data_IF_372445082422
#
_entry.id   IF_372445082422
#
_cell.length_a   1.000
_cell.length_b   1.000
_cell.length_c   1.000
_cell.angle_alpha   90.00
_cell.angle_beta   90.00
_cell.angle_gamma   90.00
#
_symmetry.space_group_name_H-M   'P 1'
#
loop_
_entity.id
_entity.type
_entity.pdbx_description
1 polymer ?
#
# COMPACT_ATOMS: atom_id res chain seq x y z
N UNK A 1 -57.00 28.07 -25.56
CA UNK A 1 -56.44 29.28 -25.26
C UNK A 1 -55.49 30.10 -25.21
N UNK A 2 -54.93 29.75 -27.25
CA UNK A 2 -54.38 30.42 -27.36
C UNK A 2 -54.89 31.38 -28.50
N UNK A 3 -56.60 31.34 -28.68
CA UNK A 3 -57.21 32.58 -29.66
C UNK A 3 -57.83 33.51 -28.47
N UNK A 4 -57.67 33.82 -27.46
CA UNK A 4 -57.92 34.94 -26.63
C UNK A 4 -56.92 35.67 -25.94
N UNK A 5 -56.08 35.15 -26.57
CA UNK A 5 -54.43 36.06 -26.39
C UNK A 5 -54.15 36.59 -27.51
N UNK A 6 -54.59 35.90 -28.60
CA UNK A 6 -54.45 36.36 -30.18
C UNK A 6 -55.05 38.36 -30.38
N UNK A 7 -56.34 37.81 -29.90
CA UNK A 7 -57.66 38.90 -29.45
C UNK A 7 -57.29 40.24 -28.46
N UNK A 8 -56.60 39.51 -27.46
CA UNK A 8 -56.23 40.83 -26.70
C UNK A 8 -54.57 41.49 -27.35
N UNK A 9 -53.92 40.70 -28.09
CA UNK A 9 -52.79 41.15 -28.58
C UNK A 9 -53.44 42.47 -29.81
N UNK A 10 -53.91 41.92 -30.20
CA UNK A 10 -54.89 42.48 -31.58
C UNK A 10 -55.59 43.80 -30.82
N UNK A 11 -56.27 43.90 -29.90
CA UNK A 11 -56.77 45.04 -29.13
C UNK A 11 -55.79 46.10 -28.62
N UNK A 12 -54.69 44.95 -28.07
CA UNK A 12 -54.12 46.42 -27.75
C UNK A 12 -52.79 47.31 -28.65
N UNK A 13 -52.64 46.47 -29.70
CA UNK A 13 -51.74 47.20 -30.96
C UNK A 13 -53.19 47.69 -31.55
N UNK A 14 -54.51 47.99 -31.49
CA UNK A 14 -55.10 48.62 -32.25
C UNK A 14 -55.84 50.22 -31.17
N UNK A 15 -55.47 49.91 -30.11
CA UNK A 15 -55.66 50.80 -29.12
C UNK A 15 -54.44 51.93 -28.84
N UNK A 16 -53.19 51.20 -29.58
CA UNK A 16 -52.16 51.95 -29.04
C UNK A 16 -51.64 52.68 -30.69
N UNK A 17 -52.00 52.33 -31.28
CA UNK A 17 -52.45 53.30 -32.89
C UNK A 17 -53.22 54.45 -32.81
N UNK A 18 -54.37 54.30 -31.96
CA UNK A 18 -55.26 55.09 -31.49
C UNK A 18 -54.64 56.42 -30.71
N UNK A 19 -53.81 56.24 -29.77
CA UNK A 19 -53.37 56.78 -28.73
C UNK A 19 -51.97 57.56 -29.63
N UNK A 20 -51.32 57.65 -30.21
CA UNK A 20 -50.06 58.00 -30.71
C UNK A 20 -50.00 58.87 -31.99
N UNK A 21 -51.17 59.65 -32.16
CA UNK A 21 -51.76 60.64 -33.16
C UNK A 21 -52.53 62.13 -32.36
N UNK A 22 -51.37 62.52 -31.04
CA UNK A 22 -51.60 63.79 -30.70
C UNK A 22 -51.48 64.90 -31.71
N UNK A 23 -53.16 65.19 -31.92
CA UNK A 23 -53.24 66.40 -33.06
C UNK A 23 -52.36 67.91 -32.33
N UNK A 24 -52.02 68.75 -33.43
CA UNK A 24 -51.69 69.92 -33.26
C UNK A 24 -51.55 70.25 -34.86
N UNK A 25 -53.24 71.14 -34.94
CA UNK A 25 -53.47 72.00 -35.85
C UNK A 25 -52.81 72.43 -37.40
N UNK A 26 -53.83 72.16 -38.33
CA UNK A 26 -54.36 73.52 -38.59
C UNK A 26 -55.42 73.30 -40.00
N UNK A 27 -56.80 73.88 -39.86
CA UNK A 27 -57.39 74.10 -41.06
C UNK A 27 -58.38 73.37 -41.67
N UNK A 28 -60.03 73.54 -41.29
CA UNK A 28 -61.20 73.05 -41.53
C UNK A 28 -60.86 73.20 -43.53
N UNK A 29 -61.52 72.14 -44.00
CA UNK A 29 -62.02 72.15 -45.66
C UNK A 29 -61.24 70.84 -45.80
N UNK A 30 -62.58 70.14 -47.24
CA UNK A 30 -62.52 69.31 -47.67
C UNK A 30 -62.52 67.65 -47.54
N UNK A 31 -62.50 67.37 -46.27
CA UNK A 31 -62.56 66.16 -45.45
C UNK A 31 -64.48 65.26 -45.68
N UNK A 32 -65.32 66.69 -45.61
CA UNK A 32 -66.54 65.91 -45.16
C UNK A 32 -67.37 65.39 -46.96
N UNK A 33 -67.28 66.19 -48.17
CA UNK A 33 -67.92 65.93 -48.99
C UNK A 33 -67.49 64.37 -50.02
N UNK A 34 -66.04 63.88 -49.36
CA UNK A 34 -65.72 62.74 -49.93
C UNK A 34 -66.25 61.39 -49.51
N UNK A 35 -66.53 61.38 -47.70
CA UNK A 35 -67.05 60.29 -47.59
C UNK A 35 -68.74 60.37 -47.94
N UNK A 36 -69.39 61.36 -48.35
CA UNK A 36 -70.69 60.96 -48.56
C UNK A 36 -70.63 60.31 -49.67
N UNK A 37 -69.85 60.39 -50.62
CA UNK A 37 -69.83 60.42 -52.49
C UNK A 37 -70.02 58.66 -52.04
N UNK A 38 -68.63 57.90 -51.08
CA UNK A 38 -68.45 56.52 -50.76
C UNK A 38 -69.21 56.02 -50.26
N UNK A 39 -70.09 56.24 -49.32
CA UNK A 39 -71.38 55.88 -48.51
C UNK A 39 -72.67 55.93 -49.61
N UNK A 40 -72.88 56.34 -50.37
CA UNK A 40 -73.84 56.04 -51.81
C UNK A 40 -73.14 55.68 -52.72
N UNK A 41 -72.08 55.07 -53.23
CA UNK A 41 -71.56 54.26 -53.91
C UNK A 41 -71.80 53.13 -53.61
N UNK A 42 -71.52 52.43 -52.43
CA UNK A 42 -71.35 51.46 -51.99
C UNK A 42 -73.00 50.56 -51.80
N UNK A 43 -74.00 51.77 -51.19
CA UNK A 43 -75.43 51.08 -51.25
C UNK A 43 -76.02 50.53 -52.39
N UNK A 44 -75.30 51.51 -53.51
CA UNK A 44 -76.01 51.17 -54.81
C UNK A 44 -75.36 49.67 -55.71
N UNK A 45 -74.08 49.67 -55.27
CA UNK A 45 -73.61 48.32 -55.66
C UNK A 45 -73.96 46.94 -54.67
N UNK A 46 -74.68 47.15 -53.87
CA UNK A 46 -75.02 46.21 -52.53
C UNK A 46 -76.64 45.82 -53.32
N UNK A 47 -77.33 46.82 -53.60
CA UNK A 47 -78.41 46.71 -54.37
C UNK A 47 -79.28 46.04 -55.41
N UNK A 48 -77.86 45.87 -56.66
CA UNK A 48 -78.11 45.37 -57.86
C UNK A 48 -77.30 43.77 -57.71
N UNK A 49 -76.79 43.15 -56.72
CA UNK A 49 -76.25 41.91 -57.02
C UNK A 49 -77.57 41.25 -56.19
N UNK A 50 -78.37 41.97 -55.45
CA UNK A 50 -79.32 41.21 -54.45
C UNK A 50 -81.34 41.00 -54.44
N UNK A 51 -81.20 41.58 -55.84
CA UNK A 51 -82.42 41.38 -56.72
C UNK A 51 -82.71 40.71 -58.31
N UNK A 52 -82.16 39.87 -58.34
CA UNK A 52 -83.36 38.73 -59.60
C UNK A 52 -83.53 37.44 -58.48
N UNK A 53 -84.92 37.68 -57.95
CA UNK A 53 -84.90 36.41 -57.29
C UNK A 53 -86.59 36.04 -57.89
N UNK A 54 -87.05 35.02 -58.45
CA UNK A 54 -88.07 34.48 -58.59
C UNK A 54 -88.87 34.98 -60.22
N UNK A 55 -88.60 34.23 -60.81
CA UNK A 55 -90.15 33.69 -61.47
C UNK A 55 -89.62 31.86 -61.45
N UNK A 56 -90.69 30.95 -61.08
CA UNK A 56 -90.41 29.58 -60.77
C UNK A 56 -90.72 29.23 -62.12
N UNK A 57 -90.29 27.64 -62.82
CA UNK A 57 -90.68 26.65 -63.07
C UNK A 57 -89.38 25.27 -62.89
N UNK A 58 -90.07 23.98 -62.61
CA UNK A 58 -89.64 23.10 -61.60
C UNK A 58 -88.76 21.77 -61.45
N UNK A 59 -88.36 21.95 -60.42
CA UNK A 59 -87.78 19.98 -60.14
C UNK A 59 -86.53 19.65 -60.99
N UNK A 60 -85.21 20.36 -59.79
CA UNK A 60 -84.41 18.68 -59.75
C UNK A 60 -83.80 19.20 -58.34
N UNK A 61 -83.93 18.51 -57.37
CA UNK A 61 -83.69 17.87 -56.14
C UNK A 61 -82.23 17.25 -56.50
N UNK A 62 -81.12 17.74 -56.87
CA UNK A 62 -79.75 17.82 -56.77
C UNK A 62 -79.00 17.62 -55.78
N UNK A 63 -79.43 16.54 -55.04
CA UNK A 63 -78.35 15.78 -54.27
C UNK A 63 -77.49 15.25 -54.92
N UNK A 64 -76.76 16.19 -54.54
CA UNK A 64 -75.00 15.50 -55.17
C UNK A 64 -74.32 14.63 -53.82
N UNK A 65 -74.93 13.50 -53.83
CA UNK A 65 -73.67 12.58 -53.05
C UNK A 65 -72.58 12.26 -54.37
N UNK A 66 -71.48 13.32 -53.63
CA UNK A 66 -70.13 12.58 -54.36
C UNK A 66 -70.13 11.32 -53.76
N UNK A 67 -70.25 10.66 -54.81
CA UNK A 67 -70.38 8.90 -54.93
C UNK A 67 -68.92 8.76 -55.68
N UNK A 68 -68.18 8.76 -54.67
CA UNK A 68 -66.70 7.74 -54.56
C UNK A 68 -66.85 6.40 -55.38
N UNK A 69 -66.12 5.96 -56.35
CA UNK A 69 -66.33 4.45 -56.17
C UNK A 69 -65.17 3.69 -55.53
N UNK A 70 -66.01 3.43 -53.97
CA UNK A 70 -65.14 2.84 -53.39
C UNK A 70 -64.12 1.44 -54.33
N UNK A 71 -62.74 1.42 -53.96
CA UNK A 71 -61.77 0.55 -54.37
C UNK A 71 -61.07 -0.39 -52.95
N UNK A 72 -61.45 -1.81 -53.26
CA UNK A 72 -61.10 -2.52 -52.05
C UNK A 72 -59.42 -2.70 -52.32
N UNK A 73 -58.81 -1.87 -51.75
CA UNK A 73 -57.11 -1.77 -51.64
C UNK A 73 -56.74 -2.31 -50.01
N UNK A 74 -55.31 -2.44 -49.99
CA UNK A 74 -54.49 -2.66 -48.96
C UNK A 74 -54.94 -1.38 -47.74
N UNK A 75 -55.44 -1.26 -46.47
CA UNK A 75 -55.44 -0.24 -45.61
C UNK A 75 -53.81 -0.31 -44.74
N UNK A 76 -53.25 0.53 -44.78
CA UNK A 76 -52.34 0.05 -43.62
C UNK A 76 -52.52 1.22 -43.10
N UNK A 77 -52.47 1.19 -41.54
CA UNK A 77 -51.98 2.53 -40.29
C UNK A 77 -50.65 2.45 -40.09
N UNK A 78 -50.02 3.13 -40.28
CA UNK A 78 -48.62 3.43 -39.64
C UNK A 78 -48.85 4.53 -38.83
N UNK A 79 -47.49 4.57 -37.49
CA UNK A 79 -47.49 5.95 -36.79
C UNK A 79 -45.99 6.19 -37.40
N UNK A 80 -46.04 7.57 -37.29
CA UNK A 80 -45.12 8.02 -38.23
C UNK A 80 -44.46 8.67 -36.58
N UNK A 81 -43.01 8.44 -36.69
CA UNK A 81 -42.31 9.08 -35.77
C UNK A 81 -40.96 9.76 -36.14
N UNK A 82 -40.18 10.93 -35.61
CA UNK A 82 -39.00 11.08 -36.34
C UNK A 82 -37.93 10.98 -35.11
N UNK A 83 -36.63 9.96 -35.01
CA UNK A 83 -35.88 10.32 -34.22
C UNK A 83 -34.42 10.15 -35.12
N UNK A 84 -33.15 9.54 -34.09
CA UNK A 84 -32.04 9.55 -35.02
C UNK A 84 -31.27 8.25 -35.08
N UNK A 85 -30.49 8.07 -35.82
CA UNK A 85 -29.64 7.02 -35.99
C UNK A 85 -28.50 6.94 -34.58
N UNK A 86 -28.75 5.49 -33.75
CA UNK A 86 -27.80 4.99 -33.07
C UNK A 86 -26.70 4.03 -33.76
N UNK A 87 -25.46 3.64 -33.30
CA UNK A 87 -24.64 2.88 -32.90
C UNK A 87 -24.78 1.49 -32.17
N UNK A 88 -24.81 0.47 -32.28
CA UNK A 88 -25.02 -0.33 -31.34
C UNK A 88 -24.16 -0.26 -30.10
N UNK A 89 -23.07 0.03 -30.32
CA UNK A 89 -22.61 0.39 -28.76
C UNK A 89 -21.57 1.96 -29.07
N UNK A 90 -21.49 3.13 -27.94
CA UNK A 90 -20.74 4.66 -27.95
C UNK A 90 -19.75 4.00 -26.75
N UNK A 91 -18.42 4.42 -26.77
CA UNK A 91 -17.66 4.39 -25.79
C UNK A 91 -17.03 5.87 -25.74
N UNK A 92 -16.94 6.69 -24.90
CA UNK A 92 -16.23 7.86 -24.83
C UNK A 92 -14.43 7.00 -24.28
N UNK A 93 -13.71 7.42 -24.69
CA UNK A 93 -12.55 6.57 -24.47
C UNK A 93 -11.56 8.10 -23.67
N UNK A 94 -11.01 7.87 -22.60
CA UNK A 94 -10.12 8.67 -22.34
C UNK A 94 -9.19 7.80 -21.29
N UNK A 95 -7.93 8.45 -21.45
CA UNK A 95 -6.63 7.74 -20.63
C UNK A 95 -7.38 7.73 -18.84
N UNK A 96 -6.41 7.02 -17.95
CA UNK A 96 -6.81 6.76 -16.66
C UNK A 96 -5.65 7.74 -15.87
N UNK A 97 -4.43 7.54 -16.67
CA UNK A 97 -3.19 8.38 -16.37
C UNK A 97 -3.04 9.43 -16.70
N UNK A 98 -2.30 10.13 -16.21
CA UNK A 98 -1.57 11.83 -16.91
C UNK A 98 -0.16 11.79 -17.31
N UNK A 99 0.26 12.22 -17.87
CA UNK A 99 1.07 12.61 -18.79
C UNK A 99 0.66 13.16 -20.51
N UNK A 100 1.97 13.27 -21.06
CA UNK A 100 2.29 14.15 -22.30
C UNK A 100 1.97 12.89 -23.57
N UNK A 101 0.85 12.70 -23.91
CA UNK A 101 0.65 11.89 -25.37
C UNK A 101 1.69 12.28 -26.48
N UNK A 102 2.59 10.83 -26.88
CA UNK A 102 4.09 10.36 -26.98
C UNK A 102 3.36 9.88 -28.80
N UNK A 103 2.76 9.29 -28.99
CA UNK A 103 2.06 8.59 -30.17
C UNK A 103 0.83 8.97 -30.26
N UNK A 104 -0.20 9.01 -31.47
CA UNK A 104 -1.53 8.71 -31.47
C UNK A 104 -1.24 7.97 -33.33
N UNK A 105 -1.98 6.48 -32.74
CA UNK A 105 -1.63 5.44 -33.88
C UNK A 105 -3.51 5.15 -34.84
N UNK A 106 -4.25 6.42 -34.80
CA UNK A 106 -5.26 6.30 -35.26
C UNK A 106 -6.27 8.05 -35.60
N UNK A 107 -6.67 7.25 -36.55
CA UNK A 107 -7.41 8.67 -37.11
C UNK A 107 -8.66 9.00 -37.27
N UNK A 108 -9.22 10.11 -37.73
CA UNK A 108 -10.83 9.90 -37.71
C UNK A 108 -11.40 9.49 -38.52
N UNK A 109 -12.20 8.82 -38.09
CA UNK A 109 -12.97 8.05 -39.69
C UNK A 109 -12.27 6.54 -39.78
N UNK A 110 -11.26 6.19 -39.42
CA UNK A 110 -10.46 4.82 -39.11
C UNK A 110 -11.21 3.60 -38.67
N UNK A 111 -11.23 2.36 -38.71
CA UNK A 111 -11.76 0.97 -38.63
C UNK A 111 -10.52 0.61 -37.53
N UNK A 112 -10.86 -0.14 -36.40
CA UNK A 112 -10.09 -0.70 -35.46
C UNK A 112 -10.98 -1.50 -35.01
N UNK A 113 -9.81 -2.65 -34.55
CA UNK A 113 -10.20 -4.13 -33.93
C UNK A 113 -10.38 -3.69 -32.41
N UNK A 114 -10.93 -4.87 -31.48
CA UNK A 114 -10.82 -5.20 -30.43
C UNK A 114 -9.15 -5.36 -29.92
N UNK A 115 -8.58 -4.30 -28.78
CA UNK A 115 -7.34 -4.16 -28.67
C UNK A 115 -6.40 -3.52 -29.10
N UNK A 116 -6.97 -2.91 -30.26
CA UNK A 116 -5.71 -1.89 -30.93
C UNK A 116 -5.47 -0.99 -29.92
N UNK A 117 -4.17 -0.51 -30.49
CA UNK A 117 -3.70 0.72 -29.53
C UNK A 117 -3.94 2.33 -30.37
N UNK A 118 -4.60 2.71 -29.64
CA UNK A 118 -4.94 3.87 -30.02
C UNK A 118 -4.31 5.39 -30.10
N UNK A 119 -3.64 5.23 -28.56
CA UNK A 119 -2.93 6.56 -28.66
C UNK A 119 -1.95 6.06 -27.32
N UNK A 120 -0.94 6.49 -26.86
CA UNK A 120 0.12 6.31 -25.94
C UNK A 120 0.37 7.47 -24.92
N UNK A 121 0.74 7.54 -24.19
CA UNK A 121 1.45 8.88 -23.07
C UNK A 121 3.09 8.73 -22.69
N UNK A 122 3.95 9.38 -22.54
CA UNK A 122 4.90 9.22 -22.33
C UNK A 122 5.23 8.18 -20.87
N UNK A 123 5.67 7.24 -21.03
CA UNK A 123 6.54 6.26 -20.19
C UNK A 123 7.61 6.50 -19.40
N UNK A 124 8.26 7.12 -19.94
CA UNK A 124 9.80 7.34 -19.35
C UNK A 124 10.32 7.44 -18.00
N UNK A 125 9.07 8.35 -17.35
CA UNK A 125 9.53 8.06 -15.68
C UNK A 125 8.98 7.07 -15.01
N UNK A 126 8.01 5.99 -15.47
CA UNK A 126 7.40 4.76 -15.14
C UNK A 126 8.29 3.86 -15.76
N UNK A 127 9.30 3.51 -16.72
CA UNK A 127 9.98 2.97 -16.81
C UNK A 127 11.07 2.76 -16.14
N UNK A 128 11.28 4.21 -15.77
CA UNK A 128 12.30 4.53 -14.92
C UNK A 128 12.45 3.44 -13.40
N UNK A 129 11.04 4.31 -12.92
CA UNK A 129 10.40 3.92 -11.51
C UNK A 129 10.43 2.15 -11.59
N UNK A 130 9.83 1.43 -12.85
CA UNK A 130 9.87 -0.02 -13.34
C UNK A 130 11.53 -0.44 -12.66
N UNK A 131 12.23 0.18 -13.32
CA UNK A 131 14.08 -0.17 -12.53
C UNK A 131 14.19 -0.05 -11.70
N UNK A 132 13.56 0.79 -10.93
CA UNK A 132 13.78 0.98 -9.35
C UNK A 132 13.94 0.15 -9.00
N UNK A 133 12.44 0.21 -9.00
CA UNK A 133 11.78 -1.37 -8.26
C UNK A 133 12.36 -2.54 -8.28
N UNK A 134 12.43 -2.70 -9.51
CA UNK A 134 13.56 -4.11 -9.86
C UNK A 134 14.63 -4.36 -9.51
N UNK A 135 15.65 -2.88 -9.23
CA UNK A 135 16.79 -3.25 -8.39
C UNK A 135 16.50 -3.31 -6.93
N UNK A 136 15.69 -2.67 -6.32
CA UNK A 136 15.41 -2.92 -5.56
C UNK A 136 14.82 -4.28 -4.87
N UNK A 137 14.27 -4.97 -5.43
CA UNK A 137 13.49 -6.83 -5.58
C UNK A 137 14.97 -7.51 -5.44
N UNK A 138 15.69 -7.11 -6.85
CA UNK A 138 17.08 -7.52 -6.70
C UNK A 138 17.69 -7.67 -5.71
N UNK A 139 17.57 -6.53 -4.94
CA UNK A 139 18.54 -6.48 -3.32
C UNK A 139 17.99 -7.48 -2.81
N UNK A 140 16.65 -7.15 -2.51
CA UNK A 140 16.08 -7.93 -1.06
C UNK A 140 16.33 -9.57 -1.52
N UNK A 141 16.05 -10.14 -3.10
CA UNK A 141 16.54 -11.34 -2.77
C UNK A 141 17.66 -11.53 -2.92
N UNK A 142 18.78 -10.81 -3.03
CA UNK A 142 19.93 -10.99 -2.17
C UNK A 142 20.66 -11.07 -0.80
N UNK A 143 19.49 -10.22 -0.13
CA UNK A 143 19.58 -10.25 0.90
C UNK A 143 18.67 -11.58 1.79
N UNK A 144 17.79 -11.64 1.33
CA UNK A 144 17.14 -13.07 1.31
C UNK A 144 17.93 -14.69 1.33
N UNK A 145 18.43 -14.73 0.55
CA UNK A 145 19.23 -15.39 -0.69
C UNK A 145 20.62 -15.82 0.66
N UNK A 146 21.35 -14.41 0.84
CA UNK A 146 22.18 -14.03 2.05
C UNK A 146 21.97 -14.67 3.37
N UNK A 147 20.78 -15.05 3.71
CA UNK A 147 20.16 -15.42 4.99
C UNK A 147 20.06 -16.91 4.89
N UNK A 148 19.17 -17.23 4.16
CA UNK A 148 18.91 -18.98 3.71
C UNK A 148 19.61 -19.70 2.92
N UNK A 149 21.50 -19.04 2.44
CA UNK A 149 22.06 -19.87 2.07
C UNK A 149 22.26 -21.07 3.29
N UNK A 150 23.08 -21.91 2.78
CA UNK A 150 23.38 -22.68 4.35
C UNK A 150 24.68 -22.84 4.35
N UNK A 151 25.05 -22.60 5.63
CA UNK A 151 26.80 -22.43 6.21
C UNK A 151 27.73 -23.28 4.94
N UNK A 152 29.05 -22.56 4.90
CA UNK A 152 29.73 -23.54 4.08
C UNK A 152 30.50 -24.54 5.18
N UNK A 153 30.94 -25.33 4.28
CA UNK A 153 31.40 -26.59 5.29
C UNK A 153 32.99 -25.83 5.65
N UNK A 154 33.38 -25.07 4.76
CA UNK A 154 34.80 -24.65 5.85
C UNK A 154 34.16 -23.40 6.76
N UNK A 155 32.96 -23.03 6.89
CA UNK A 155 32.33 -22.32 8.37
C UNK A 155 32.63 -23.31 9.03
N UNK A 156 31.63 -24.47 8.96
CA UNK A 156 31.51 -24.89 9.95
C UNK A 156 32.60 -26.28 10.61
N UNK A 157 33.67 -26.36 9.43
CA UNK A 157 35.34 -26.69 9.57
C UNK A 157 35.51 -25.30 11.19
N UNK A 158 35.77 -24.21 10.95
CA UNK A 158 36.20 -23.13 11.69
C UNK A 158 35.59 -23.22 13.27
N UNK A 159 34.06 -23.38 12.90
CA UNK A 159 33.37 -23.24 14.52
C UNK A 159 34.04 -24.47 15.26
N UNK A 160 34.06 -25.83 14.22
CA UNK A 160 34.42 -26.97 14.63
C UNK A 160 35.63 -26.87 15.43
N UNK A 161 36.75 -26.06 14.80
CA UNK A 161 38.30 -25.97 15.27
C UNK A 161 38.32 -25.60 16.38
N UNK A 162 37.48 -24.58 16.70
CA UNK A 162 37.25 -23.55 17.80
C UNK A 162 36.75 -24.04 18.89
N UNK A 163 35.93 -24.87 18.54
CA UNK A 163 35.23 -25.60 19.91
C UNK A 163 36.41 -27.33 20.53
N UNK A 164 37.29 -27.30 19.95
CA UNK A 164 37.92 -28.56 19.96
C UNK A 164 39.19 -27.87 20.60
N UNK A 165 39.86 -26.25 20.67
CA UNK A 165 40.63 -25.38 21.13
C UNK A 165 40.11 -25.25 22.27
N UNK A 166 38.68 -24.80 22.31
CA UNK A 166 38.22 -24.30 23.76
C UNK A 166 37.97 -25.91 24.65
N UNK A 167 37.26 -27.13 24.23
CA UNK A 167 38.31 -28.21 25.20
C UNK A 167 39.27 -28.44 25.04
N UNK A 168 40.20 -28.30 24.37
CA UNK A 168 41.84 -28.47 24.82
C UNK A 168 42.25 -27.63 25.74
N UNK A 169 41.98 -25.94 25.63
CA UNK A 169 42.26 -25.12 26.95
C UNK A 169 41.51 -25.89 28.38
N UNK A 170 40.28 -26.48 28.02
CA UNK A 170 39.82 -26.57 29.25
C UNK A 170 40.56 -27.70 30.09
N UNK A 171 40.69 -28.61 29.18
CA UNK A 171 41.76 -30.33 29.40
C UNK A 171 42.57 -29.67 30.00
N UNK A 172 43.63 -28.73 29.66
CA UNK A 172 44.55 -27.91 29.99
C UNK A 172 44.24 -26.90 31.77
N UNK A 173 43.36 -26.76 31.24
CA UNK A 173 42.83 -25.85 32.95
C UNK A 173 42.53 -27.18 33.92
N UNK A 174 41.83 -27.95 33.51
CA UNK A 174 41.54 -29.08 34.38
C UNK A 174 42.94 -29.65 34.87
N UNK A 175 43.95 -29.84 34.15
CA UNK A 175 45.38 -30.67 34.64
C UNK A 175 46.27 -29.79 35.38
N UNK A 176 46.09 -28.21 35.33
CA UNK A 176 46.87 -27.35 36.00
C UNK A 176 46.75 -27.65 38.01
N UNK A 177 47.18 -28.93 37.90
CA UNK A 177 47.56 -29.13 39.37
C UNK A 177 48.97 -28.42 39.84
N UNK A 178 49.39 -28.34 41.25
CA UNK A 178 50.52 -27.48 41.53
C UNK A 178 51.36 -28.28 41.02
N UNK A 179 52.71 -27.19 40.79
CA UNK A 179 53.14 -27.27 39.87
C UNK A 179 54.34 -27.89 40.40
N UNK A 180 55.40 -29.68 39.92
CA UNK A 180 56.58 -29.66 40.76
C UNK A 180 57.37 -29.21 41.63
N UNK A 181 57.72 -27.58 41.10
CA UNK A 181 58.90 -26.25 41.41
C UNK A 181 57.88 -25.86 42.96
N UNK A 182 56.38 -25.74 42.87
CA UNK A 182 55.70 -24.80 43.97
C UNK A 182 55.42 -25.93 44.72
N UNK A 183 55.57 -27.52 45.00
CA UNK A 183 55.31 -28.31 45.95
C UNK A 183 57.30 -28.48 46.53
N UNK A 184 58.07 -28.54 45.73
CA UNK A 184 59.20 -28.67 46.52
C UNK A 184 60.00 -27.25 47.20
N UNK A 185 59.47 -26.07 46.82
CA UNK A 185 59.59 -24.83 47.15
C UNK A 185 58.71 -25.05 48.65
N UNK A 186 57.58 -24.82 48.84
CA UNK A 186 57.12 -25.52 50.01
C UNK A 186 57.61 -26.22 51.08
N UNK A 187 58.08 -27.65 50.25
CA UNK A 187 58.62 -28.76 51.15
C UNK A 187 59.96 -28.14 51.41
N UNK A 188 60.66 -27.41 50.63
CA UNK A 188 62.12 -27.05 51.56
C UNK A 188 61.86 -25.51 52.18
N UNK A 189 60.88 -25.10 52.60
CA UNK A 189 60.80 -24.15 53.19
C UNK A 189 59.99 -24.79 54.79
N UNK A 190 59.12 -25.83 54.62
CA UNK A 190 59.52 -26.80 55.89
C UNK A 190 60.02 -26.99 56.32
N UNK A 191 61.65 -27.73 55.87
CA UNK A 191 62.77 -28.40 56.04
C UNK A 191 63.60 -26.92 56.68
N UNK A 192 63.88 -26.41 56.02
CA UNK A 192 64.02 -24.65 56.74
C UNK A 192 63.71 -24.63 58.11
N UNK A 193 62.29 -24.16 58.41
CA UNK A 193 62.07 -24.46 59.48
C UNK A 193 62.29 -25.19 60.16
N UNK A 194 61.90 -26.32 60.14
CA UNK A 194 62.89 -27.74 61.20
C UNK A 194 63.96 -27.34 61.34
N UNK A 195 64.77 -26.98 60.47
CA UNK A 195 66.52 -26.75 60.76
C UNK A 195 66.94 -25.85 61.59
N UNK A 196 65.57 -24.75 62.01
CA UNK A 196 65.79 -23.54 62.54
C UNK A 196 65.52 -23.80 63.81
N UNK A 197 64.44 -24.82 64.06
CA UNK A 197 63.87 -25.63 65.23
C UNK A 197 65.05 -26.26 65.91
N UNK A 198 65.40 -27.11 65.17
CA UNK A 198 66.67 -27.76 65.83
C UNK A 198 67.59 -27.62 65.94
N UNK A 199 67.94 -25.97 65.70
CA UNK A 199 69.18 -25.45 66.31
C UNK A 199 69.18 -25.22 67.47
N UNK A 200 68.21 -23.94 67.59
CA UNK A 200 67.19 -23.48 68.61
C UNK A 200 67.05 -24.72 69.70
N UNK A 201 66.93 -25.52 69.56
CA UNK A 201 67.05 -26.83 70.27
C UNK A 201 67.85 -27.35 70.93
N UNK A 202 69.11 -27.14 70.09
CA UNK A 202 70.66 -27.79 70.73
C UNK A 202 70.98 -26.75 71.54
N UNK A 203 70.84 -25.19 71.32
CA UNK A 203 71.10 -23.77 72.20
C UNK A 203 70.93 -23.68 73.41
N UNK A 204 69.17 -24.33 73.32
CA UNK A 204 68.50 -24.30 74.87
C UNK A 204 69.17 -25.61 75.57
N UNK A 205 69.68 -26.64 74.99
CA UNK A 205 70.07 -27.96 75.80
C UNK A 205 71.44 -27.73 76.32
N UNK A 206 72.57 -26.95 75.69
CA UNK A 206 73.44 -26.40 76.12
C UNK A 206 73.75 -25.58 77.51
N UNK A 207 72.04 -25.00 77.56
CA UNK A 207 72.01 -23.97 78.96
C UNK A 207 72.49 -24.74 80.25
N UNK A 208 73.34 -24.89 81.33
CA UNK A 208 73.37 -25.45 82.16
C UNK A 208 73.14 -24.53 83.18
N UNK A 209 72.36 -24.69 84.11
CA UNK A 209 71.69 -23.86 85.61
C UNK A 209 72.77 -24.52 86.45
N UNK A 210 73.53 -23.92 87.06
CA UNK A 210 74.45 -24.25 88.51
C UNK A 210 73.36 -25.01 89.16
N UNK A 211 74.32 -25.43 90.53
CA UNK A 211 74.02 -25.54 91.32
C UNK A 211 74.07 -24.88 92.61
N UNK A 212 73.58 -24.50 93.65
CA UNK A 212 73.41 -23.41 94.49
C UNK A 212 74.94 -23.94 95.47
N UNK A 213 75.63 -22.96 95.63
CA UNK A 213 76.90 -22.95 96.10
C UNK A 213 76.85 -23.43 97.89
N UNK A 214 77.73 -24.41 98.22
CA UNK A 214 77.18 -24.39 99.88
C UNK A 214 77.96 -23.59 100.23
N UNK A 215 77.68 -23.11 101.33
CA UNK A 215 78.50 -22.10 101.99
C UNK A 215 79.60 -22.40 103.04
N UNK A 216 80.66 -21.99 103.67
CA UNK A 216 81.96 -21.68 104.52
C UNK A 216 81.07 -22.20 105.83
N UNK A 217 80.84 -23.42 106.08
CA UNK A 217 80.41 -23.73 107.24
C UNK A 217 82.05 -24.18 108.43
N UNK A 218 82.35 -23.16 108.97
CA UNK A 218 83.30 -22.58 109.46
C UNK A 218 83.22 -21.64 111.22
N UNK A 219 82.87 -22.36 111.74
CA UNK A 219 83.19 -21.72 113.54
C UNK A 219 84.28 -21.74 114.20
N UNK A 220 84.87 -20.02 114.45
CA UNK A 220 86.06 -20.10 114.79
C UNK A 220 86.14 -19.53 116.34
N UNK A 221 85.33 -20.15 117.32
CA UNK A 221 84.72 -18.74 118.22
C UNK A 221 85.50 -17.24 118.62
N UNK A 222 85.55 -16.77 117.37
CA UNK A 222 85.80 -15.66 117.74
C UNK A 222 84.76 -14.42 116.75
N UNK A 223 83.82 -13.76 117.45
CA UNK A 223 82.56 -13.03 116.87
C UNK A 223 83.23 -11.79 115.53
N UNK A 224 84.42 -11.12 115.54
CA UNK A 224 85.35 -11.10 114.32
C UNK A 224 85.06 -11.81 113.35
N UNK A 225 85.31 -12.75 113.41
CA UNK A 225 85.93 -14.10 112.41
C UNK A 225 84.76 -14.29 111.96
N UNK A 226 83.93 -15.04 112.57
CA UNK A 226 83.01 -15.76 112.55
C UNK A 226 81.77 -14.55 111.72
N UNK A 227 81.71 -13.12 111.91
CA UNK A 227 81.04 -12.08 111.20
C UNK A 227 81.25 -11.69 109.92
N UNK A 228 83.00 -11.85 109.35
CA UNK A 228 83.11 -12.17 108.13
C UNK A 228 83.00 -13.42 107.70
N UNK A 229 82.87 -13.91 108.06
CA UNK A 229 82.54 -15.61 107.55
C UNK A 229 81.16 -15.64 107.29
N UNK A 230 80.08 -14.70 108.21
CA UNK A 230 78.67 -14.33 107.47
C UNK A 230 78.27 -13.86 106.39
N UNK A 231 79.17 -12.85 106.32
CA UNK A 231 79.15 -11.78 105.62
C UNK A 231 79.96 -12.01 104.12
N UNK A 232 81.02 -13.33 104.05
CA UNK A 232 80.78 -14.18 102.90
C UNK A 232 80.20 -15.00 102.26
N UNK A 233 79.28 -15.95 102.94
CA UNK A 233 78.57 -16.85 102.93
C UNK A 233 77.39 -16.18 102.28
N UNK A 234 76.66 -14.87 102.72
CA UNK A 234 75.64 -13.60 102.44
C UNK A 234 75.95 -13.78 100.77
N UNK A 235 77.83 -12.92 100.38
CA UNK A 235 78.21 -12.89 99.05
C UNK A 235 78.59 -13.54 97.96
N UNK A 236 78.41 -15.20 98.89
CA UNK A 236 78.16 -16.66 97.78
C UNK A 236 77.01 -16.70 97.64
N UNK A 237 75.87 -16.38 98.72
CA UNK A 237 74.79 -17.32 97.88
C UNK A 237 74.57 -15.64 97.16
N UNK A 238 74.12 -14.40 97.49
CA UNK A 238 74.14 -13.33 96.26
C UNK A 238 74.16 -13.62 94.98
N UNK A 239 75.70 -14.10 95.40
CA UNK A 239 76.47 -14.44 93.82
C UNK A 239 75.69 -15.35 92.80
N UNK A 240 75.74 -16.53 93.99
CA UNK A 240 75.55 -18.01 93.53
C UNK A 240 73.70 -17.54 93.31
N UNK A 241 73.12 -17.17 93.81
CA UNK A 241 71.32 -16.95 93.67
C UNK A 241 70.81 -15.75 92.08
N UNK A 242 71.93 -14.96 91.61
CA UNK A 242 72.50 -14.22 90.80
C UNK A 242 72.55 -15.24 89.30
N UNK A 243 73.15 -15.58 89.66
CA UNK A 243 74.06 -16.73 88.56
C UNK A 243 72.89 -17.49 88.26
N UNK A 244 72.38 -18.22 88.72
CA UNK A 244 71.26 -19.47 88.92
C UNK A 244 69.88 -18.73 88.26
N UNK A 245 69.32 -17.35 88.56
CA UNK A 245 68.56 -16.65 88.29
C UNK A 245 68.60 -16.01 87.02
N UNK A 246 69.87 -15.82 86.09
CA UNK A 246 70.31 -15.45 85.18
C UNK A 246 70.52 -16.34 84.06
N UNK A 247 71.14 -17.90 84.57
CA UNK A 247 70.37 -19.03 83.79
C UNK A 247 69.25 -19.14 83.61
N UNK A 248 68.36 -19.05 84.44
CA UNK A 248 66.75 -19.24 84.51
C UNK A 248 66.35 -18.23 83.51
N UNK A 249 66.57 -17.37 83.40
CA UNK A 249 66.04 -16.05 82.79
C UNK A 249 66.69 -16.25 81.05
N UNK A 250 68.00 -16.95 80.98
CA UNK A 250 68.22 -17.39 79.66
C UNK A 250 67.32 -18.65 78.94
N UNK A 251 67.44 -20.03 79.91
CA UNK A 251 66.55 -20.85 79.72
C UNK A 251 65.22 -20.27 79.36
N UNK A 252 64.03 -19.99 79.97
CA UNK A 252 62.85 -18.88 79.65
C UNK A 252 63.08 -18.53 78.25
N UNK A 253 64.16 -17.75 78.24
CA UNK A 253 64.09 -16.94 77.05
C UNK A 253 63.96 -17.76 75.76
N UNK A 254 64.94 -19.23 75.88
CA UNK A 254 65.16 -19.85 74.94
C UNK A 254 64.12 -20.47 74.43
N UNK A 255 63.39 -21.47 75.38
CA UNK A 255 62.10 -22.02 75.67
C UNK A 255 61.17 -21.11 74.92
N UNK A 256 60.93 -20.11 75.06
CA UNK A 256 60.04 -18.83 73.91
C UNK A 256 60.16 -18.84 72.92
N UNK A 257 61.76 -18.69 72.58
CA UNK A 257 62.12 -18.98 71.23
C UNK A 257 61.90 -20.14 70.38
N UNK A 258 61.99 -21.29 71.62
CA UNK A 258 61.52 -22.76 70.42
C UNK A 258 59.76 -22.38 70.42
N UNK A 259 59.31 -21.99 71.53
CA UNK A 259 57.78 -21.90 71.26
C UNK A 259 57.38 -20.90 69.50
N UNK A 260 58.08 -20.37 69.77
CA UNK A 260 57.89 -19.32 67.82
C UNK A 260 58.35 -19.78 67.21
N UNK A 261 59.29 -21.13 67.16
CA UNK A 261 59.68 -21.53 65.90
C UNK A 261 59.32 -22.89 65.69
N UNK A 262 58.56 -23.52 66.96
CA UNK A 262 57.85 -24.27 66.78
C UNK A 262 56.19 -24.02 65.87
N UNK A 263 55.75 -22.80 66.25
CA UNK A 263 54.37 -22.26 65.60
C UNK A 263 55.23 -21.75 63.87
N UNK A 264 56.26 -21.73 63.82
CA UNK A 264 56.55 -21.58 62.52
C UNK A 264 56.59 -22.84 61.78
N UNK A 265 57.41 -24.10 62.14
CA UNK A 265 57.22 -25.54 61.34
C UNK A 265 55.61 -25.48 61.51
N UNK A 266 54.48 -25.31 61.90
CA UNK A 266 53.28 -25.64 61.85
C UNK A 266 52.67 -24.84 60.70
N UNK A 267 53.09 -23.50 60.80
CA UNK A 267 52.86 -22.41 59.52
C UNK A 267 53.44 -23.27 58.02
N UNK A 268 54.62 -24.02 58.00
CA UNK A 268 55.49 -23.76 56.95
C UNK A 268 54.28 -25.55 56.50
N UNK A 269 54.17 -26.43 57.68
CA UNK A 269 53.62 -27.95 56.83
C UNK A 269 51.81 -27.39 56.53
N UNK A 270 51.37 -26.23 57.23
CA UNK A 270 50.04 -25.80 56.84
C UNK A 270 50.09 -25.13 55.80
N UNK A 271 51.17 -24.80 54.87
CA UNK A 271 51.28 -24.08 53.70
C UNK A 271 51.78 -25.08 52.54
N UNK A 272 52.39 -26.23 53.07
CA UNK A 272 52.87 -27.54 52.25
C UNK A 272 51.83 -28.07 52.05
N UNK A 273 50.85 -28.41 53.25
CA UNK A 273 49.65 -29.27 52.79
C UNK A 273 48.45 -28.48 51.95
N UNK A 274 48.30 -27.24 52.28
CA UNK A 274 47.61 -26.51 51.24
C UNK A 274 47.91 -26.32 49.94
N UNK A 275 49.69 -26.31 49.32
CA UNK A 275 49.84 -26.38 48.27
C UNK A 275 49.20 -27.63 47.31
N UNK A 276 49.71 -28.87 48.44
CA UNK A 276 50.13 -30.31 47.86
C UNK A 276 48.17 -30.49 47.68
N UNK A 277 47.89 -29.99 48.42
CA UNK A 277 46.18 -30.54 47.93
C UNK A 277 45.24 -29.40 47.26
N UNK A 278 45.74 -28.65 46.58
CA UNK A 278 45.13 -27.47 45.78
C UNK A 278 44.94 -28.54 44.35
N UNK A 279 43.52 -28.61 43.55
CA UNK A 279 43.69 -29.46 42.64
C UNK A 279 43.78 -28.35 41.81
N UNK A 280 42.92 -28.45 40.38
CA UNK A 280 42.75 -27.47 39.70
C UNK A 280 42.10 -26.65 39.98
N UNK A 281 42.66 -25.00 39.51
CA UNK A 281 42.19 -23.76 39.83
C UNK A 281 40.52 -23.44 39.13
N UNK A 282 39.85 -23.85 40.77
CA UNK A 282 37.97 -23.63 39.72
C UNK A 282 38.07 -22.51 39.07
N UNK A 283 38.66 -21.23 39.11
CA UNK A 283 38.23 -20.11 38.44
C UNK A 283 38.89 -20.43 37.18
N UNK A 284 40.31 -21.14 36.81
CA UNK A 284 40.47 -21.96 35.80
C UNK A 284 40.03 -22.66 34.74
N UNK A 285 38.95 -23.51 35.54
CA UNK A 285 38.42 -24.51 35.20
C UNK A 285 36.37 -23.78 34.61
N UNK A 286 36.32 -23.15 35.50
CA UNK A 286 34.93 -22.35 35.18
C UNK A 286 35.22 -21.48 33.85
N UNK A 287 36.37 -20.63 34.28
CA UNK A 287 36.44 -20.27 32.76
C UNK A 287 36.94 -21.03 31.37
N UNK A 288 37.20 -21.77 31.40
CA UNK A 288 37.56 -23.16 30.63
C UNK A 288 36.30 -23.81 29.71
N UNK A 289 35.49 -23.83 30.56
CA UNK A 289 34.15 -24.47 30.45
C UNK A 289 33.14 -23.36 29.66
N UNK A 290 32.92 -22.37 30.19
CA UNK A 290 32.70 -20.93 29.81
C UNK A 290 33.01 -20.76 28.42
N UNK A 291 34.33 -20.53 27.78
CA UNK A 291 35.13 -20.78 26.37
C UNK A 291 34.52 -22.10 25.56
N UNK A 292 34.08 -23.24 26.21
CA UNK A 292 33.07 -24.41 25.45
C UNK A 292 31.81 -23.98 25.09
N UNK A 293 31.38 -23.42 26.12
CA UNK A 293 29.92 -23.48 26.11
C UNK A 293 29.75 -22.23 25.03
N UNK A 294 30.36 -21.18 24.89
CA UNK A 294 30.33 -19.87 24.02
C UNK A 294 31.14 -20.93 22.09
N UNK A 295 31.20 -21.70 22.37
CA UNK A 295 31.83 -22.01 20.71
C UNK A 295 30.74 -23.39 20.99
N UNK A 296 30.16 -23.52 21.09
CA UNK A 296 29.14 -24.62 20.98
C UNK A 296 28.16 -23.94 20.90
N UNK A 297 27.75 -22.93 21.41
CA UNK A 297 26.46 -21.92 20.82
C UNK A 297 26.59 -21.06 19.33
N UNK A 298 28.11 -20.64 19.71
CA UNK A 298 28.33 -20.65 17.79
C UNK A 298 28.27 -21.28 16.81
N UNK A 299 28.61 -22.77 16.96
CA UNK A 299 28.40 -23.64 16.18
C UNK A 299 26.67 -24.01 16.19
N UNK A 300 26.43 -24.12 17.09
CA UNK A 300 24.63 -24.10 17.04
C UNK A 300 23.78 -22.80 16.14
N UNK A 301 24.40 -21.56 16.61
CA UNK A 301 23.58 -20.60 15.83
C UNK A 301 24.07 -21.03 14.29
N UNK A 302 25.33 -21.13 13.88
CA UNK A 302 25.50 -21.65 12.24
C UNK A 302 24.75 -22.46 11.46
N UNK A 303 24.75 -23.78 12.77
CA UNK A 303 23.39 -24.93 12.02
C UNK A 303 22.31 -24.95 12.35
N UNK A 304 21.36 -23.86 13.10
CA UNK A 304 20.14 -23.70 12.70
C UNK A 304 19.98 -22.54 12.08
N UNK A 305 20.67 -21.84 11.57
CA UNK A 305 20.20 -20.78 10.66
C UNK A 305 19.81 -19.90 10.95
N UNK A 306 19.24 -18.89 10.15
CA UNK A 306 18.83 -17.58 10.56
C UNK A 306 17.59 -17.92 11.31
N UNK A 307 17.22 -16.87 12.36
CA UNK A 307 15.77 -16.45 13.27
C UNK A 307 14.61 -16.26 12.31
N UNK A 308 13.39 -17.48 12.50
CA UNK A 308 12.18 -17.68 12.01
C UNK A 308 11.97 -15.76 11.65
N UNK A 309 11.41 -14.96 12.80
CA UNK A 309 11.53 -13.85 12.34
C UNK A 309 12.38 -12.86 11.84
N UNK A 310 13.36 -13.10 11.56
CA UNK A 310 14.71 -12.31 10.32
C UNK A 310 14.11 -13.10 9.51
N UNK A 311 13.67 -14.11 8.62
CA UNK A 311 13.30 -14.65 7.51
C UNK A 311 11.88 -14.46 7.40
N UNK A 312 10.94 -14.59 8.09
CA UNK A 312 9.25 -13.70 7.45
C UNK A 312 9.70 -11.65 7.15
N UNK A 313 10.87 -11.13 8.20
CA UNK A 313 10.70 -9.83 7.24
C UNK A 313 11.32 -9.70 6.54
N UNK A 314 12.47 -10.48 6.11
CA UNK A 314 13.13 -10.61 4.62
C UNK A 314 11.94 -10.96 3.67
N UNK A 315 11.04 -12.02 3.77
CA UNK A 315 9.74 -12.75 3.11
C UNK A 315 9.02 -11.32 2.38
N UNK A 316 8.46 -10.78 4.07
CA UNK A 316 7.63 -9.30 3.61
C UNK A 316 8.09 -8.10 2.84
N UNK A 317 9.56 -7.79 3.01
CA UNK A 317 10.49 -7.04 2.13
C UNK A 317 11.10 -7.44 0.50
N UNK A 318 10.75 -8.33 0.47
CA UNK A 318 10.97 -9.20 -1.05
C UNK A 318 9.25 -8.56 -1.60
N UNK A 319 8.30 -9.22 -0.44
CA UNK A 319 6.72 -9.04 -1.10
C UNK A 319 6.59 -7.64 -1.54
N UNK A 320 6.72 -7.08 -0.48
CA UNK A 320 6.84 -5.28 -0.73
C UNK A 320 7.19 -5.25 -1.66
N UNK A 321 8.37 -5.21 -2.23
CA UNK A 321 9.64 -5.17 -3.27
C UNK A 321 8.78 -5.63 -4.63
N UNK A 322 8.17 -6.88 -4.94
CA UNK A 322 7.57 -7.43 -5.43
C UNK A 322 5.68 -6.28 -5.81
N UNK A 323 5.09 -6.13 -4.82
CA UNK A 323 4.10 -5.21 -4.82
C UNK A 323 4.67 -3.84 -5.63
N UNK A 324 5.53 -3.13 -5.60
CA UNK A 324 5.91 -2.14 -6.00
C UNK A 324 6.37 -2.16 -7.58
N UNK A 325 7.00 -3.27 -7.63
CA UNK A 325 6.99 -3.71 -9.28
C UNK A 325 5.99 -3.59 -10.28
N UNK A 326 4.61 -4.42 -9.47
CA UNK A 326 3.57 -4.37 -10.60
C UNK A 326 2.77 -3.55 -10.35
N UNK A 327 2.90 -2.13 -9.47
CA UNK A 327 1.85 -1.17 -9.60
C UNK A 327 2.53 0.01 -10.22
N UNK A 328 4.20 -0.06 -10.91
CA UNK A 328 4.27 0.50 -10.93
C UNK A 328 4.20 -0.24 -12.70
N UNK A 329 4.20 -1.39 -13.17
CA UNK A 329 3.76 -2.09 -14.82
C UNK A 329 1.78 -1.59 -14.57
N UNK A 330 1.15 -1.86 -14.02
CA UNK A 330 -0.09 -1.54 -13.43
C UNK A 330 -0.30 -0.26 -14.34
N UNK A 331 0.41 1.04 -13.56
CA UNK A 331 0.44 2.45 -13.73
C UNK A 331 0.74 2.54 -15.51
N UNK A 332 2.06 1.72 -15.62
CA UNK A 332 2.54 1.61 -16.87
C UNK A 332 1.36 1.58 -18.22
N UNK A 333 0.66 0.24 -17.87
CA UNK A 333 -0.15 -0.10 -18.65
C UNK A 333 -1.35 0.66 -18.59
N UNK A 334 -1.78 1.41 -17.53
CA UNK A 334 -2.72 2.95 -17.75
C UNK A 334 -2.04 3.84 -18.66
N UNK A 335 -1.16 4.01 -19.30
CA UNK A 335 -0.66 4.44 -20.20
C UNK A 335 -0.33 4.78 -21.66
N UNK A 336 -1.30 3.27 -22.24
CA UNK A 336 -1.59 3.30 -23.18
C UNK A 336 -3.14 2.97 -23.32
N UNK A 337 -3.65 3.35 -24.13
CA UNK A 337 -5.39 3.69 -24.68
C UNK A 337 -5.49 2.63 -25.79
N UNK A 338 -6.58 1.32 -25.13
CA UNK A 338 -6.44 0.74 -26.10
C UNK A 338 -8.02 0.29 -26.38
N UNK A 339 -8.58 0.30 -27.59
CA UNK A 339 -9.80 0.08 -28.05
C UNK A 339 -10.69 -1.31 -27.49
N UNK A 340 -11.70 -1.21 -26.66
CA UNK A 340 -12.24 -2.19 -26.01
C UNK A 340 -12.89 -3.00 -26.64
N UNK A 341 -13.65 -2.71 -28.02
CA UNK A 341 -13.86 -3.69 -28.95
C UNK A 341 -14.23 -3.22 -30.46
N UNK A 342 -14.17 -3.71 -31.46
CA UNK A 342 -13.99 -3.47 -33.08
C UNK A 342 -15.04 -2.78 -33.46
N UNK A 343 -14.66 -1.34 -34.11
CA UNK A 343 -15.52 -0.19 -34.43
C UNK A 343 -15.15 0.66 -35.47
N UNK A 344 -15.04 1.80 -35.25
CA UNK A 344 -14.83 3.26 -35.96
C UNK A 344 -15.02 4.35 -35.05
N UNK A 345 -13.49 4.84 -35.30
CA UNK A 345 -13.41 6.24 -34.34
C UNK A 345 -14.03 7.36 -35.42
N UNK A 346 -14.66 7.88 -34.32
CA UNK A 346 -15.47 9.23 -34.81
C UNK A 346 -15.46 10.37 -34.30
N UNK A 347 -14.45 10.73 -33.17
CA UNK A 347 -13.79 11.92 -32.85
C UNK A 347 -12.57 11.73 -32.45
N UNK A 348 -11.19 11.49 -32.68
CA UNK A 348 -9.88 12.05 -32.19
C UNK A 348 -9.57 13.62 -31.46
N UNK A 349 -9.22 13.57 -30.47
CA UNK A 349 -8.72 14.96 -30.00
C UNK A 349 -7.42 14.87 -28.84
N UNK A 350 -6.93 13.64 -29.86
CA UNK A 350 -5.65 13.53 -29.32
C UNK A 350 -4.61 14.07 -29.68
N UNK A 351 -3.47 14.71 -29.14
CA UNK A 351 -2.18 15.63 -29.89
C UNK A 351 -1.55 15.43 -29.23
N UNK A 352 -0.51 15.14 -30.20
CA UNK A 352 1.21 14.85 -29.54
C UNK A 352 2.04 15.84 -29.35
N UNK A 353 2.60 15.48 -28.03
CA UNK A 353 3.09 16.80 -27.58
C UNK A 353 2.39 17.65 -26.15
N UNK A 354 0.74 17.41 -26.16
CA UNK A 354 0.14 17.52 -25.29
C UNK A 354 -0.66 16.79 -24.30
N UNK A 355 -1.14 17.80 -23.18
CA UNK A 355 -1.73 16.99 -21.94
C UNK A 355 -2.77 16.06 -23.03
N UNK A 356 -3.48 14.86 -22.68
CA UNK A 356 -4.69 14.49 -22.82
C UNK A 356 -5.94 15.58 -22.51
N UNK A 357 -7.27 15.64 -23.11
CA UNK A 357 -7.87 16.71 -22.30
C UNK A 357 -8.84 15.89 -21.55
N UNK A 358 -9.26 16.21 -20.49
CA UNK A 358 -9.89 15.94 -18.71
C UNK A 358 -11.10 15.27 -18.82
N UNK A 359 -11.09 15.08 -20.52
CA UNK A 359 -13.34 14.59 -20.94
C UNK A 359 -12.73 13.18 -21.84
N UNK A 360 -13.61 13.83 -22.79
CA UNK A 360 -13.66 12.72 -23.94
C UNK A 360 -11.77 12.98 -25.23
N UNK A 361 -11.57 11.90 -24.89
CA UNK A 361 -10.32 12.22 -25.66
C UNK A 361 -10.45 11.57 -27.47
N UNK A 362 -11.23 10.31 -27.25
CA UNK A 362 -11.64 9.44 -28.25
C UNK A 362 -12.85 9.08 -28.17
N UNK A 363 -14.01 9.21 -29.68
CA UNK A 363 -15.53 8.26 -29.42
C UNK A 363 -15.26 7.10 -30.57
N UNK A 364 -15.18 5.93 -30.15
CA UNK A 364 -15.45 4.55 -30.37
C UNK A 364 -16.99 4.28 -30.70
N UNK A 365 -17.24 4.13 -31.97
CA UNK A 365 -18.89 3.29 -32.02
C UNK A 365 -18.68 2.64 -33.37
N UNK A 366 -19.28 1.12 -31.97
CA UNK A 366 -19.34 -0.06 -33.07
C UNK A 366 -21.11 0.37 -34.19
N UNK A 367 -20.17 0.12 -35.44
CA UNK A 367 -20.89 -0.14 -36.33
C UNK A 367 -22.06 -1.39 -37.34
N UNK A 368 -21.37 -2.19 -36.51
CA UNK A 368 -21.90 -3.46 -36.90
C UNK A 368 -23.60 -3.72 -37.34
N UNK A 369 -24.29 -2.67 -36.42
CA UNK A 369 -25.41 -2.77 -36.51
C UNK A 369 -26.09 -1.60 -35.99
N UNK A 370 -26.74 -0.65 -36.88
CA UNK A 370 -27.19 0.41 -36.15
C UNK A 370 -28.77 0.45 -36.11
N UNK A 371 -29.25 1.06 -34.74
CA UNK A 371 -30.80 1.24 -34.26
C UNK A 371 -31.17 2.91 -34.56
N UNK A 372 -32.44 2.97 -34.52
CA UNK A 372 -33.06 4.26 -34.70
C UNK A 372 -34.18 4.40 -33.21
N UNK A 373 -34.26 5.14 -32.77
CA UNK A 373 -34.93 5.47 -31.40
C UNK A 373 -36.02 6.31 -31.96
N UNK A 374 -37.17 5.81 -32.40
CA UNK A 374 -38.28 7.31 -32.43
C UNK A 374 -39.48 6.60 -30.75
N UNK A 375 -39.38 8.14 -30.89
CA UNK A 375 -40.17 8.95 -29.50
C UNK A 375 -41.83 8.34 -30.23
N UNK A 376 -43.00 7.60 -29.61
CA UNK A 376 -44.23 7.23 -30.14
C UNK A 376 -44.63 8.06 -28.78
N UNK A 377 -45.87 8.70 -29.49
CA UNK A 377 -46.72 9.07 -28.13
C UNK A 377 -47.30 8.25 -27.08
N UNK A 378 -47.53 8.35 -25.67
CA UNK A 378 -48.32 7.65 -25.15
C UNK A 378 -49.76 6.86 -25.16
N UNK A 379 -50.78 7.89 -26.60
CA UNK A 379 -51.72 7.27 -27.12
C UNK A 379 -51.70 6.15 -27.87
N UNK A 380 -50.71 5.95 -28.40
CA UNK A 380 -50.04 5.31 -30.08
C UNK A 380 -49.15 3.97 -29.37
N UNK A 381 -48.56 3.83 -28.48
CA UNK A 381 -47.92 2.76 -28.23
C UNK A 381 -48.57 1.52 -27.84
N UNK A 382 -49.36 1.69 -27.19
CA UNK A 382 -49.97 0.43 -26.94
C UNK A 382 -50.67 -0.41 -27.55
N UNK A 383 -50.51 0.19 -29.12
CA UNK A 383 -50.66 -0.54 -30.36
C UNK A 383 -48.90 -1.33 -31.41
N UNK A 384 -48.27 -0.53 -30.65
CA UNK A 384 -46.51 -1.08 -31.14
C UNK A 384 -46.73 -2.40 -30.32
N UNK A 385 -46.23 -3.28 -31.30
CA UNK A 385 -44.92 -4.64 -30.21
C UNK A 385 -43.63 -4.64 -31.20
N UNK A 386 -43.27 -5.62 -30.16
CA UNK A 386 -41.76 -6.23 -30.72
C UNK A 386 -42.00 -7.57 -31.95
N UNK A 387 -41.44 -6.70 -32.98
CA UNK A 387 -41.46 -7.81 -34.36
C UNK A 387 -42.32 -6.66 -35.18
N UNK A 388 -42.89 -5.82 -35.07
CA UNK A 388 -43.59 -5.25 -36.08
C UNK A 388 -42.77 -4.42 -36.88
N UNK A 389 -42.87 -4.42 -38.14
CA UNK A 389 -42.11 -4.29 -39.54
C UNK A 389 -42.05 -2.17 -39.16
N UNK A 390 -41.33 -1.64 -39.09
CA UNK A 390 -40.97 -0.09 -39.89
C UNK A 390 -40.51 0.21 -41.31
N UNK A 391 -41.43 1.11 -42.01
CA UNK A 391 -40.21 1.53 -43.36
C UNK A 391 -39.61 3.11 -42.23
N UNK A 392 -38.11 3.07 -42.87
CA UNK A 392 -37.40 3.92 -42.30
C UNK A 392 -36.85 4.91 -43.38
N UNK A 393 -37.38 6.14 -43.26
CA UNK A 393 -36.76 7.07 -44.61
C UNK A 393 -35.80 7.98 -43.66
N UNK A 394 -34.53 8.11 -44.46
CA UNK A 394 -33.34 8.98 -43.98
C UNK A 394 -33.58 10.27 -44.41
N UNK A 395 -33.84 11.32 -43.92
CA UNK A 395 -33.71 12.44 -44.33
C UNK A 395 -32.92 13.01 -45.69
N UNK A 396 -31.23 12.21 -45.41
CA UNK A 396 -30.07 12.31 -46.16
C UNK A 396 -30.28 11.97 -47.62
N UNK A 397 -31.20 10.26 -47.39
CA UNK A 397 -31.52 9.49 -48.58
C UNK A 397 -32.96 9.57 -49.02
N UNK A 398 -33.26 10.59 -49.39
CA UNK A 398 -35.07 10.58 -49.90
C UNK A 398 -34.93 9.82 -50.83
N UNK A 399 -34.29 9.01 -51.42
CA UNK A 399 -35.01 8.39 -52.71
C UNK A 399 -34.58 6.86 -51.99
N UNK A 400 -34.06 6.29 -50.99
CA UNK A 400 -34.17 5.32 -50.58
C UNK A 400 -35.21 5.17 -49.19
N UNK A 401 -35.99 4.23 -49.00
CA UNK A 401 -36.47 3.94 -47.91
C UNK A 401 -35.76 2.41 -47.35
N UNK A 402 -35.16 2.42 -46.40
CA UNK A 402 -34.59 1.43 -45.66
C UNK A 402 -35.53 0.98 -44.62
N UNK A 403 -35.75 -0.94 -44.73
CA UNK A 403 -36.65 -1.48 -43.71
C UNK A 403 -35.86 -1.77 -42.29
N UNK A 404 -36.85 -1.60 -41.41
CA UNK A 404 -36.37 -2.09 -40.03
C UNK A 404 -37.42 -2.78 -39.38
N UNK A 405 -36.81 -3.14 -38.19
CA UNK A 405 -38.29 -4.23 -37.33
C UNK A 405 -37.73 -3.67 -35.76
N UNK A 406 -39.15 -3.28 -35.15
CA UNK A 406 -39.07 -3.22 -33.82
C UNK A 406 -38.81 -4.04 -32.88
N UNK A 407 -37.37 -4.05 -32.10
CA UNK A 407 -36.57 -5.00 -31.24
C UNK A 407 -36.86 -4.67 -29.53
N UNK A 408 -37.05 -3.32 -29.25
CA UNK A 408 -37.48 -3.00 -28.06
C UNK A 408 -38.38 -1.95 -27.99
N UNK A 409 -39.41 -1.91 -26.98
CA UNK A 409 -40.57 -0.80 -26.98
C UNK A 409 -39.70 -0.04 -25.03
N UNK A 410 -39.47 0.74 -25.28
CA UNK A 410 -39.45 1.22 -23.75
C UNK A 410 -40.76 0.83 -22.72
N UNK A 411 -40.59 0.30 -21.40
CA UNK A 411 -41.24 0.29 -20.38
C UNK A 411 -41.75 1.73 -19.52
N UNK A 412 -40.51 2.81 -19.21
CA UNK A 412 -40.45 3.75 -18.79
C UNK A 412 -40.49 4.96 -20.17
N UNK A 413 -41.40 5.91 -19.88
CA UNK A 413 -41.90 6.95 -21.03
C UNK A 413 -40.67 8.16 -20.60
N UNK A 414 -40.34 8.97 -21.62
CA UNK A 414 -39.14 10.00 -21.73
C UNK A 414 -40.05 10.96 -21.77
N UNK A 415 -40.14 12.58 -20.85
CA UNK A 415 -40.65 13.80 -21.20
C UNK A 415 -39.95 14.41 -21.72
N UNK A 416 -40.60 14.76 -22.95
CA UNK A 416 -40.11 15.83 -24.00
C UNK A 416 -41.07 17.19 -24.49
N UNK A 417 -40.71 17.74 -22.77
CA UNK A 417 -41.23 19.38 -22.51
C UNK A 417 -42.53 18.74 -21.57
N UNK A 418 -44.05 18.64 -22.09
CA UNK A 418 -45.32 18.26 -21.71
C UNK A 418 -45.59 17.19 -22.53
N UNK A 419 -44.87 16.47 -23.56
CA UNK A 419 -44.96 15.54 -23.71
C UNK A 419 -44.80 14.00 -23.11
N UNK A 420 -45.39 13.53 -23.29
CA UNK A 420 -44.93 11.84 -22.59
C UNK A 420 -44.94 10.93 -23.82
N UNK A 421 -43.44 10.18 -23.96
CA UNK A 421 -43.23 9.66 -25.26
C UNK A 421 -42.31 8.26 -24.57
N UNK A 422 -42.95 7.18 -24.92
CA UNK A 422 -42.22 6.07 -24.97
C UNK A 422 -41.47 5.73 -26.04
N UNK A 423 -39.69 5.54 -26.18
CA UNK A 423 -38.61 5.49 -27.10
C UNK A 423 -39.01 3.68 -27.79
N UNK A 424 -39.21 3.98 -28.63
CA UNK A 424 -39.46 2.64 -29.22
C UNK A 424 -38.03 2.18 -29.90
N UNK A 425 -37.33 1.38 -30.06
CA UNK A 425 -35.97 0.89 -30.58
C UNK A 425 -36.16 -0.02 -31.63
N UNK A 426 -35.57 0.43 -33.25
CA UNK A 426 -35.95 0.07 -34.20
C UNK A 426 -34.51 -0.36 -34.53
N UNK A 427 -34.15 -1.63 -35.14
CA UNK A 427 -32.86 -2.46 -35.68
C UNK A 427 -33.23 -1.83 -37.17
N UNK A 428 -32.11 -1.17 -37.89
CA UNK A 428 -32.46 -0.94 -39.16
C UNK A 428 -31.80 -2.37 -39.98
N UNK A 429 -32.34 -2.91 -41.04
CA UNK A 429 -31.87 -3.61 -41.92
C UNK A 429 -30.45 -3.71 -42.21
N UNK A 430 -30.14 -4.61 -42.78
CA UNK A 430 -28.22 -4.69 -43.31
C UNK A 430 -29.14 -3.78 -44.34
N UNK A 431 -28.20 -2.97 -45.20
CA UNK A 431 -28.19 -1.90 -46.66
C UNK A 431 -26.66 -1.52 -47.02
N UNK A 432 -26.95 -1.23 -48.19
CA UNK A 432 -25.60 -0.76 -49.01
C UNK A 432 -25.57 0.60 -49.31
N UNK A 433 -26.45 1.27 -48.82
CA UNK A 433 -26.57 2.41 -48.58
C UNK A 433 -25.69 3.03 -46.99
N UNK A 434 -25.06 4.31 -47.04
CA UNK A 434 -23.83 5.15 -46.39
C UNK A 434 -24.66 5.22 -45.27
N UNK A 435 -25.25 5.20 -44.38
CA UNK A 435 -25.50 5.37 -42.85
C UNK A 435 -24.86 5.88 -42.07
N UNK A 436 -24.99 6.91 -41.35
CA UNK A 436 -24.02 7.05 -39.98
C UNK A 436 -24.77 7.52 -39.12
N UNK A 437 -24.09 7.29 -37.85
CA UNK A 437 -25.26 7.89 -36.24
C UNK A 437 -25.11 9.17 -36.33
N UNK A 438 -26.27 9.29 -36.06
CA UNK A 438 -26.72 11.00 -35.72
C UNK A 438 -27.53 11.26 -37.18
N UNK A 439 -27.58 10.42 -38.26
CA UNK A 439 -28.61 11.29 -39.16
C UNK A 439 -30.17 11.14 -38.41
N UNK A 440 -31.04 12.29 -38.94
CA UNK A 440 -32.55 12.18 -39.03
C UNK A 440 -32.78 11.23 -39.75
N UNK A 441 -33.96 10.38 -38.79
CA UNK A 441 -34.57 9.21 -39.59
C UNK A 441 -36.43 9.43 -38.98
N UNK A 442 -37.33 9.54 -40.47
CA UNK A 442 -38.89 9.37 -40.06
C UNK A 442 -38.79 7.81 -40.41
N UNK A 443 -39.39 7.36 -39.11
CA UNK A 443 -39.81 5.72 -39.23
C UNK A 443 -41.08 6.16 -39.33
N UNK A 444 -42.02 4.77 -40.00
CA UNK A 444 -43.21 4.79 -39.66
C UNK A 444 -43.65 3.50 -39.64
N UNK A 445 -44.52 3.32 -38.36
CA UNK A 445 -44.52 2.04 -37.66
C UNK A 445 -45.81 1.44 -38.29
N UNK A 446 -45.57 -0.01 -38.82
CA UNK A 446 -47.25 -0.91 -39.13
C UNK A 446 -47.66 -1.40 -37.83
N UNK A 447 -48.91 -0.42 -37.82
CA UNK A 447 -49.84 -1.34 -36.32
C UNK A 447 -50.59 -2.32 -36.89
N UNK A 448 -51.65 -1.77 -38.18
CA UNK A 448 -51.99 -2.57 -38.96
C UNK A 448 -51.91 -2.56 -40.33
N UNK A 449 -52.08 -4.02 -40.28
CA UNK A 449 -51.92 -4.69 -42.28
C UNK A 449 -53.35 -5.57 -42.12
N UNK A 450 -54.28 -5.01 -43.00
CA UNK A 450 -55.11 -4.99 -43.62
C UNK A 450 -55.36 -5.44 -45.10
N UNK A 451 -54.64 -6.43 -45.64
CA UNK A 451 -54.75 -6.97 -46.90
C UNK A 451 -56.03 -7.44 -46.96
N UNK A 452 -56.95 -7.78 -48.01
CA UNK A 452 -58.30 -7.53 -48.16
C UNK A 452 -58.05 -9.63 -48.37
#
# INVERSE_FOLDING_TARGET
MYFLLVLIITYLLYRFLIRRLRWRALRFGVGIPLMVIFVLGFSIVWGVITADARTQDPAETIDVLDEAVVQQGDLQVTISSTGQIQPNRQVALAFAASGLVTNVYVEEGQTVEAGDLIASLDTSDLDRLIDQATIALDLQQAVYDALTRPPSEFDIAVAQAALDAARASYNAAASTGPSVYQEEIARLQTEIARNRLWQAQLSRDSITVPEPLSGIDVSTGNDTVDGVIDDINATISAQSSAQIAAAQAQLRQAESSLEQLDYGVAIADANYESTVSRGADIGSVSSALAGITQAEIALENLLNGPDELQLEMANIDLETSQYAIELAEYNRAQSELHAPFAGVIVQNNFVVGQTPPQGIGAILIDDSVFYVELPVDEVDIVNVQVGQRVTLRVDALPDQDLGGEVVRVAYTPTRLGQLVVYNVRVRVDETAALIRAGMSVTGDIIVQDKSD
#
